data_IF_773607241154
#
_entry.id   IF_773607241154
#
_cell.length_a   1.000
_cell.length_b   1.000
_cell.length_c   1.000
_cell.angle_alpha   90.00
_cell.angle_beta   90.00
_cell.angle_gamma   90.00
#
_symmetry.space_group_name_H-M   'P 1'
#
loop_
_entity.id
_entity.type
_entity.pdbx_description
1 polymer ?
#
# COMPACT_ATOMS: atom_id res chain seq x y z
N UNK A 1 56.22 -7.89 13.04
CA UNK A 1 55.79 -7.74 14.48
C UNK A 1 56.77 -6.64 14.65
N UNK A 2 56.21 -5.78 16.12
CA UNK A 2 56.80 -5.05 16.99
C UNK A 2 55.53 -3.44 17.05
N UNK A 3 55.24 -4.01 18.06
CA UNK A 3 54.25 -2.59 18.96
C UNK A 3 54.92 -1.34 19.09
N UNK A 4 54.30 -0.21 18.95
CA UNK A 4 54.60 0.64 20.08
C UNK A 4 53.76 1.18 21.09
N UNK A 5 53.89 1.53 22.52
CA UNK A 5 53.15 1.52 23.77
C UNK A 5 51.93 2.91 24.03
N UNK A 6 51.15 2.45 23.83
CA UNK A 6 49.90 3.50 24.34
C UNK A 6 49.92 4.24 26.00
N UNK A 7 50.85 5.19 26.71
CA UNK A 7 50.49 5.42 28.05
C UNK A 7 49.32 6.12 28.27
N UNK A 8 48.76 5.59 29.64
CA UNK A 8 47.28 5.63 30.57
C UNK A 8 47.40 7.02 31.20
N UNK A 9 46.40 7.53 30.62
CA UNK A 9 45.52 9.00 32.14
C UNK A 9 44.55 8.32 32.31
N UNK A 10 44.27 7.94 33.89
CA UNK A 10 43.03 7.67 34.44
C UNK A 10 42.61 8.27 34.67
N UNK A 11 41.33 8.72 34.44
CA UNK A 11 40.43 9.47 35.35
C UNK A 11 39.60 8.82 36.30
N UNK A 12 39.17 9.37 36.88
CA UNK A 12 38.80 9.19 38.37
C UNK A 12 37.03 9.29 38.21
N UNK A 13 36.66 8.38 38.52
CA UNK A 13 34.82 8.17 38.83
C UNK A 13 34.99 8.83 40.01
N UNK A 14 33.86 10.07 40.41
CA UNK A 14 33.46 10.45 41.76
C UNK A 14 32.12 10.00 41.76
N UNK A 15 31.41 9.27 42.35
CA UNK A 15 30.42 8.61 42.73
C UNK A 15 29.91 9.63 43.97
N UNK A 16 28.40 10.11 43.46
CA UNK A 16 27.14 10.13 44.27
C UNK A 16 26.21 9.59 44.51
N UNK A 17 25.74 9.41 45.44
CA UNK A 17 24.34 8.44 46.46
C UNK A 17 24.14 9.38 46.67
N UNK A 18 22.53 9.46 46.97
CA UNK A 18 21.75 10.07 47.69
C UNK A 18 20.10 9.44 47.43
N UNK A 19 19.65 8.88 48.68
CA UNK A 19 18.01 8.06 48.20
C UNK A 19 17.01 8.89 48.54
N UNK A 20 16.08 7.92 48.00
CA UNK A 20 15.15 7.14 48.10
C UNK A 20 14.07 8.24 49.07
N UNK A 21 12.62 8.17 48.54
CA UNK A 21 11.54 8.56 49.23
C UNK A 21 10.56 7.73 48.60
N UNK A 22 9.82 6.63 49.52
CA UNK A 22 8.89 6.39 48.97
C UNK A 22 7.51 6.56 49.86
N UNK A 23 6.30 7.15 48.44
CA UNK A 23 5.10 7.83 49.45
C UNK A 23 3.65 6.92 48.26
N UNK A 24 2.73 6.46 49.36
CA UNK A 24 2.00 5.70 49.00
C UNK A 24 1.05 6.28 48.83
N UNK A 25 -0.10 5.36 47.99
CA UNK A 25 -1.60 5.33 48.31
C UNK A 25 -2.74 7.08 48.23
N UNK A 26 -3.31 6.92 47.47
CA UNK A 26 -4.48 7.42 47.56
C UNK A 26 -5.89 6.96 46.58
N UNK A 27 -6.62 6.09 46.64
CA UNK A 27 -7.45 5.68 45.69
C UNK A 27 -8.83 7.04 45.82
N UNK A 28 -9.55 7.14 44.71
CA UNK A 28 -10.95 8.28 44.98
C UNK A 28 -11.90 7.69 43.82
N UNK A 29 -12.54 7.10 44.12
CA UNK A 29 -13.89 6.83 43.19
C UNK A 29 -14.93 7.34 44.33
N UNK A 30 -15.47 8.23 43.14
CA UNK A 30 -16.64 8.81 43.57
C UNK A 30 -17.75 9.10 42.35
N UNK A 31 -18.92 9.04 42.28
CA UNK A 31 -20.00 8.10 41.54
C UNK A 31 -21.04 9.12 41.52
N UNK A 32 -21.91 8.88 40.29
CA UNK A 32 -22.89 9.41 39.58
C UNK A 32 -22.86 10.43 39.10
N UNK A 33 -23.43 10.96 37.58
CA UNK A 33 -24.99 10.32 37.18
C UNK A 33 -24.93 10.53 35.63
N UNK A 34 -25.66 9.82 35.00
CA UNK A 34 -26.38 10.44 33.74
C UNK A 34 -27.93 10.65 33.71
N UNK A 35 -28.74 11.29 32.99
CA UNK A 35 -28.94 10.58 32.21
C UNK A 35 -29.31 12.08 30.91
N UNK A 36 -29.30 11.80 29.03
CA UNK A 36 -30.28 12.05 28.97
C UNK A 36 -29.93 11.82 27.38
N UNK A 37 -31.08 10.79 26.69
CA UNK A 37 -31.50 10.47 25.56
C UNK A 37 -31.55 12.14 24.32
N UNK A 38 -31.63 11.81 22.93
CA UNK A 38 -32.37 12.39 22.31
C UNK A 38 -31.54 13.19 20.92
N UNK A 39 -30.81 12.28 20.01
CA UNK A 39 -31.26 12.80 18.40
C UNK A 39 -31.43 13.94 17.60
N UNK A 40 -31.67 14.39 16.18
CA UNK A 40 -30.85 13.90 15.72
C UNK A 40 -30.15 15.63 14.50
N UNK A 41 -28.59 15.38 14.50
CA UNK A 41 -28.99 16.42 13.24
C UNK A 41 -27.87 16.26 12.19
N UNK A 42 -28.88 16.83 11.43
CA UNK A 42 -29.78 16.80 9.84
C UNK A 42 -28.58 16.54 8.77
N UNK A 43 -28.82 15.76 7.85
CA UNK A 43 -27.61 15.89 6.60
C UNK A 43 -28.59 17.17 5.94
N UNK A 44 -27.08 17.03 5.46
CA UNK A 44 -27.23 18.76 4.40
C UNK A 44 -28.32 17.98 3.48
N UNK A 45 -29.08 19.47 2.29
CA UNK A 45 -29.89 19.22 1.31
C UNK A 45 -29.48 18.34 0.16
N UNK A 46 -30.12 17.16 -0.09
CA UNK A 46 -30.23 16.93 -1.88
C UNK A 46 -29.80 18.44 -3.06
N UNK A 47 -28.97 18.38 -3.43
CA UNK A 47 -29.14 19.08 -4.68
C UNK A 47 -30.05 18.57 -5.55
N UNK A 48 -30.82 19.74 -6.38
CA UNK A 48 -32.08 19.69 -6.61
C UNK A 48 -31.47 19.38 -7.95
N UNK A 49 -32.96 18.55 -8.78
CA UNK A 49 -32.61 18.15 -10.12
C UNK A 49 -32.32 19.52 -11.14
N UNK A 50 -31.57 18.97 -11.96
CA UNK A 50 -30.66 19.82 -13.18
C UNK A 50 -30.81 18.71 -14.09
N UNK A 51 -31.64 19.00 -15.23
CA UNK A 51 -31.31 18.07 -16.34
C UNK A 51 -29.96 19.02 -17.30
N UNK A 52 -29.00 18.53 -17.47
CA UNK A 52 -28.24 18.77 -18.56
C UNK A 52 -26.92 17.23 -18.46
N UNK A 53 -26.91 16.57 -19.84
CA UNK A 53 -25.89 15.64 -20.38
C UNK A 53 -25.28 14.71 -19.43
N UNK A 54 -25.89 13.87 -19.39
CA UNK A 54 -25.22 12.05 -19.36
C UNK A 54 -24.03 12.22 -20.11
N UNK A 55 -22.53 12.13 -19.48
CA UNK A 55 -21.64 11.30 -20.01
C UNK A 55 -21.49 10.58 -18.92
N UNK A 56 -21.95 9.34 -19.15
CA UNK A 56 -22.21 8.05 -18.42
C UNK A 56 -20.85 7.40 -17.82
N UNK A 57 -20.77 7.83 -16.49
CA UNK A 57 -19.96 7.44 -15.38
C UNK A 57 -20.28 6.15 -15.06
N UNK A 58 -21.80 5.11 -15.32
CA UNK A 58 -21.73 3.95 -15.06
C UNK A 58 -20.82 2.96 -15.93
N UNK A 59 -19.99 2.86 -15.24
CA UNK A 59 -19.11 1.44 -15.61
C UNK A 59 -19.95 0.26 -16.36
N UNK A 60 -19.99 0.03 -17.25
CA UNK A 60 -20.87 -1.25 -18.05
C UNK A 60 -20.22 -2.69 -17.43
N UNK A 61 -21.43 -3.03 -17.21
CA UNK A 61 -21.40 -4.51 -16.76
C UNK A 61 -20.74 -5.27 -17.33
N UNK A 62 -19.99 -4.95 -18.79
CA UNK A 62 -19.44 -5.53 -19.94
C UNK A 62 -17.73 -5.16 -19.39
N UNK A 63 -17.61 -3.78 -18.67
CA UNK A 63 -16.24 -3.20 -18.42
C UNK A 63 -15.64 -4.36 -16.51
N UNK A 64 -16.97 -4.51 -16.45
CA UNK A 64 -16.72 -5.26 -14.74
C UNK A 64 -16.53 -6.79 -15.21
N UNK A 65 -16.89 -6.97 -15.99
CA UNK A 65 -17.00 -8.83 -16.73
C UNK A 65 -15.54 -8.72 -17.19
N UNK A 66 -14.90 -7.84 -18.21
CA UNK A 66 -13.57 -7.45 -18.63
C UNK A 66 -12.73 -7.86 -17.91
N UNK A 67 -12.54 -6.79 -17.02
CA UNK A 67 -11.48 -7.08 -15.77
C UNK A 67 -11.35 -7.89 -15.17
N UNK A 68 -12.19 -8.95 -14.71
CA UNK A 68 -12.78 -10.58 -14.15
C UNK A 68 -12.08 -11.38 -14.88
N UNK A 69 -12.32 -11.03 -16.27
CA UNK A 69 -12.18 -12.26 -16.84
C UNK A 69 -10.45 -12.27 -17.48
N UNK A 70 -9.92 -11.55 -17.13
CA UNK A 70 -8.46 -11.52 -17.38
C UNK A 70 -7.43 -13.04 -16.66
N UNK A 71 -6.50 -13.24 -17.42
CA UNK A 71 -5.87 -14.75 -16.54
C UNK A 71 -5.15 -13.85 -14.93
N UNK A 72 -4.68 -14.36 -14.26
CA UNK A 72 -4.26 -14.04 -13.08
C UNK A 72 -2.67 -13.62 -13.02
N UNK A 73 -2.42 -12.10 -12.48
CA UNK A 73 -0.85 -11.85 -12.78
C UNK A 73 -0.50 -12.91 -11.31
N UNK A 74 0.47 -13.82 -12.13
CA UNK A 74 1.42 -14.64 -11.01
C UNK A 74 3.26 -14.43 -11.14
N UNK A 75 3.23 -13.47 -11.80
CA UNK A 75 5.03 -12.95 -11.40
C UNK A 75 4.78 -11.52 -11.57
N UNK A 76 6.32 -11.13 -11.32
CA UNK A 76 6.33 -9.06 -11.28
C UNK A 76 7.66 -9.17 -12.71
N UNK A 77 7.42 -8.42 -13.76
CA UNK A 77 8.23 -7.75 -14.58
C UNK A 77 8.70 -6.73 -14.41
N UNK A 78 9.94 -5.77 -14.42
CA UNK A 78 10.67 -4.57 -14.62
C UNK A 78 10.13 -4.25 -15.90
N UNK A 79 9.05 -3.59 -16.17
CA UNK A 79 8.87 -2.87 -17.68
C UNK A 79 9.37 -1.32 -18.26
N UNK A 80 10.50 -1.42 -18.97
CA UNK A 80 11.31 0.03 -19.52
C UNK A 80 10.06 0.96 -19.34
N UNK A 81 11.08 2.51 -18.63
CA UNK A 81 10.12 3.80 -19.36
C UNK A 81 11.45 4.14 -19.66
N UNK A 82 12.39 4.19 -19.51
CA UNK A 82 14.05 4.67 -20.88
C UNK A 82 14.55 3.51 -20.24
N UNK A 83 16.25 3.82 -21.08
CA UNK A 83 17.29 3.19 -21.09
C UNK A 83 17.60 2.66 -19.14
N UNK A 84 17.63 3.56 -18.38
CA UNK A 84 17.97 3.61 -16.79
C UNK A 84 16.79 3.72 -15.71
N UNK A 85 15.81 3.64 -16.33
CA UNK A 85 14.17 3.38 -15.31
C UNK A 85 13.42 2.24 -15.90
N UNK A 86 13.11 1.86 -14.94
CA UNK A 86 11.43 0.64 -15.27
C UNK A 86 10.40 0.88 -13.71
N UNK A 87 9.17 0.22 -14.33
CA UNK A 87 8.26 0.02 -13.53
C UNK A 87 8.17 -1.73 -12.79
N UNK A 88 8.23 -1.52 -11.80
CA UNK A 88 7.72 -3.27 -11.65
C UNK A 88 6.31 -3.77 -11.81
N UNK A 89 6.12 -4.23 -12.38
CA UNK A 89 4.58 -4.14 -13.15
C UNK A 89 4.34 -6.11 -12.43
N UNK A 90 2.81 -6.42 -11.81
CA UNK A 90 2.33 -7.66 -12.14
C UNK A 90 2.31 -7.70 -13.52
N UNK A 91 2.61 -9.25 -13.33
CA UNK A 91 2.93 -10.18 -15.02
C UNK A 91 2.37 -11.03 -15.29
N UNK A 92 1.72 -11.64 -16.10
CA UNK A 92 1.71 -13.11 -16.29
C UNK A 92 3.23 -14.16 -16.33
N UNK A 93 3.51 -15.51 -15.53
CA UNK A 93 4.40 -15.78 -15.31
C UNK A 93 4.93 -16.36 -16.42
N UNK A 94 6.54 -16.67 -16.89
CA UNK A 94 7.53 -16.73 -17.65
C UNK A 94 6.37 -15.76 -18.83
N UNK A 95 5.75 -14.91 -18.91
CA UNK A 95 5.29 -14.45 -20.19
C UNK A 95 5.91 -12.29 -20.04
N UNK A 96 5.87 -11.94 -21.03
CA UNK A 96 6.07 -10.31 -20.98
C UNK A 96 4.67 -9.78 -21.20
N UNK A 97 4.06 -10.07 -21.22
CA UNK A 97 2.69 -9.47 -20.99
C UNK A 97 2.10 -8.87 -19.68
N UNK A 98 1.65 -7.47 -19.01
CA UNK A 98 1.55 -7.48 -18.19
C UNK A 98 -0.32 -7.22 -18.28
N UNK A 99 -1.03 -7.64 -19.07
CA UNK A 99 -2.11 -7.71 -19.50
C UNK A 99 -2.87 -9.12 -18.34
N UNK A 100 -2.86 -8.70 -17.44
CA UNK A 100 -3.74 -9.76 -16.36
C UNK A 100 -4.09 -8.76 -15.04
N UNK A 101 -4.73 -9.82 -14.15
CA UNK A 101 -5.64 -8.84 -12.75
C UNK A 101 -5.06 -9.43 -12.16
N UNK A 102 -5.09 -8.75 -11.13
CA UNK A 102 -5.51 -9.48 -9.56
C UNK A 102 -6.64 -9.05 -8.82
N UNK A 103 -7.57 -9.50 -7.97
CA UNK A 103 -8.04 -9.55 -7.36
C UNK A 103 -8.32 -10.38 -5.74
N UNK A 104 -9.56 -9.81 -5.45
CA UNK A 104 -9.79 -10.42 -3.99
C UNK A 104 -9.75 -12.33 -3.68
N UNK A 105 -8.77 -12.75 -2.79
CA UNK A 105 -9.12 -13.88 -2.77
C UNK A 105 -7.48 -14.79 -3.53
N UNK A 106 -6.86 -13.79 -4.46
CA UNK A 106 -5.64 -14.06 -5.02
C UNK A 106 -4.77 -13.83 -3.63
N UNK A 107 -3.47 -15.26 -4.01
CA UNK A 107 -2.54 -15.39 -3.01
C UNK A 107 -1.09 -16.24 -4.07
N UNK A 108 0.09 -16.40 -3.45
CA UNK A 108 0.75 -16.54 -4.37
C UNK A 108 1.04 -18.29 -4.57
N UNK A 109 0.31 -18.84 -3.90
CA UNK A 109 0.56 -20.41 -3.45
C UNK A 109 -0.38 -20.79 -4.46
N UNK A 110 -1.51 -20.77 -5.31
CA UNK A 110 -2.52 -21.70 -5.84
C UNK A 110 -1.79 -22.86 -6.47
N UNK A 111 -0.77 -24.12 -6.01
CA UNK A 111 -0.69 -25.02 -7.15
C UNK A 111 0.78 -24.87 -7.15
N UNK A 112 1.75 -25.02 -5.92
CA UNK A 112 3.18 -24.92 -5.54
C UNK A 112 4.06 -25.07 -6.44
N UNK A 113 4.89 -23.64 -6.80
CA UNK A 113 6.18 -23.72 -7.04
C UNK A 113 6.57 -22.61 -6.97
N UNK A 114 8.24 -22.23 -5.55
CA UNK A 114 8.67 -21.23 -5.04
C UNK A 114 9.72 -20.70 -6.69
N UNK A 115 9.30 -20.81 -7.56
CA UNK A 115 10.40 -20.85 -8.71
C UNK A 115 10.08 -19.14 -9.05
N UNK A 116 10.90 -18.01 -9.53
CA UNK A 116 11.17 -17.09 -9.68
C UNK A 116 10.51 -15.96 -9.04
N UNK A 117 11.49 -15.36 -7.95
CA UNK A 117 10.95 -14.31 -7.21
C UNK A 117 12.31 -13.37 -7.43
N UNK A 118 12.05 -12.41 -7.58
CA UNK A 118 12.26 -11.63 -6.10
C UNK A 118 11.42 -10.73 -5.29
N UNK A 119 9.90 -10.89 -5.67
CA UNK A 119 8.74 -10.11 -5.40
C UNK A 119 7.73 -10.14 -5.88
N UNK A 120 6.44 -10.97 -5.23
CA UNK A 120 5.45 -11.60 -5.98
C UNK A 120 4.50 -10.83 -6.81
N UNK A 121 3.54 -10.82 -7.77
CA UNK A 121 2.68 -9.99 -8.46
C UNK A 121 1.55 -8.67 -7.16
N UNK A 122 1.56 -9.81 -6.67
CA UNK A 122 0.89 -9.06 -5.56
C UNK A 122 1.79 -8.09 -4.41
N UNK A 123 2.95 -8.75 -4.34
CA UNK A 123 3.37 -7.53 -3.18
C UNK A 123 4.40 -6.80 -3.88
N UNK A 124 4.68 -6.72 -5.39
CA UNK A 124 4.77 -5.59 -6.36
C UNK A 124 3.72 -4.18 -6.21
N UNK A 125 2.63 -4.86 -6.36
CA UNK A 125 1.22 -4.38 -6.25
C UNK A 125 1.07 -3.48 -5.01
N UNK A 126 1.43 -3.91 -3.79
CA UNK A 126 0.79 -3.65 -2.30
C UNK A 126 2.76 -2.73 -1.99
N UNK A 127 3.89 -2.50 -1.89
CA UNK A 127 4.56 -1.87 -2.08
C UNK A 127 4.44 -0.75 -2.76
N UNK A 128 4.29 -0.56 -4.00
CA UNK A 128 3.43 0.53 -4.67
C UNK A 128 2.17 1.15 -4.41
N UNK A 129 1.44 0.87 -3.79
CA UNK A 129 0.11 0.84 -3.17
C UNK A 129 0.86 1.85 -1.48
N UNK A 130 1.65 1.33 -0.87
CA UNK A 130 2.23 1.76 0.13
C UNK A 130 3.08 2.98 0.06
N UNK A 131 3.55 3.06 -1.05
CA UNK A 131 4.73 4.27 -1.17
C UNK A 131 3.69 5.29 -2.16
N UNK A 132 3.12 4.98 -3.24
CA UNK A 132 2.30 5.96 -3.89
C UNK A 132 0.90 6.49 -3.33
N UNK A 133 0.40 6.00 -2.64
CA UNK A 133 -0.77 6.29 -2.06
C UNK A 133 -0.65 6.20 -0.53
N UNK A 134 0.07 5.79 0.26
CA UNK A 134 0.29 5.79 1.74
C UNK A 134 -0.48 4.57 2.39
N UNK A 135 -1.09 3.80 1.93
CA UNK A 135 -1.96 2.73 2.02
C UNK A 135 -1.70 1.66 3.58
N UNK A 136 -0.48 2.19 3.83
CA UNK A 136 -0.12 0.69 5.50
C UNK A 136 -0.62 -0.60 5.09
N UNK A 137 -0.33 -1.27 4.09
CA UNK A 137 -0.56 -2.82 4.15
C UNK A 137 0.34 -3.66 4.46
N UNK A 138 0.39 -4.89 5.01
CA UNK A 138 1.03 -5.75 4.78
C UNK A 138 1.76 -5.72 3.18
N UNK A 139 2.95 -6.33 3.27
CA UNK A 139 3.45 -6.78 2.18
C UNK A 139 3.78 -8.62 2.24
N UNK A 140 2.44 -8.88 1.99
CA UNK A 140 2.52 -10.31 2.25
C UNK A 140 1.83 -11.48 1.24
N UNK A 141 1.83 -10.64 -0.14
CA UNK A 141 1.35 -10.99 -0.95
C UNK A 141 -0.06 -11.14 -1.58
N UNK A 142 -1.01 -11.67 -0.53
CA UNK A 142 -2.23 -11.81 -0.07
C UNK A 142 -3.09 -10.28 -0.80
N UNK A 143 -3.86 -10.65 -1.53
CA UNK A 143 -5.08 -9.91 -2.07
C UNK A 143 -6.36 -9.63 -1.02
N UNK A 144 -6.13 -9.77 0.18
CA UNK A 144 -7.02 -10.13 0.84
C UNK A 144 -7.86 -8.48 1.03
N UNK A 145 -8.86 -8.38 2.05
CA UNK A 145 -9.47 -6.87 1.99
C UNK A 145 -8.91 -5.23 2.03
N UNK A 146 -7.48 -5.70 2.72
CA UNK A 146 -7.19 -4.46 2.94
C UNK A 146 -6.63 -3.84 1.32
N UNK A 147 -5.75 -4.92 0.51
CA UNK A 147 -5.40 -4.95 -0.49
C UNK A 147 -6.62 -4.26 -1.52
N UNK A 148 -7.61 -5.07 -1.24
CA UNK A 148 -9.00 -4.36 -2.47
C UNK A 148 -9.41 -3.03 -1.73
N UNK A 149 -9.46 -2.94 -1.37
CA UNK A 149 -9.67 -1.17 -0.47
C UNK A 149 -8.79 -0.39 -1.09
N UNK A 150 -7.39 -0.57 -0.91
CA UNK A 150 -6.84 0.13 -1.28
C UNK A 150 -6.60 0.39 -2.82
N UNK A 151 -6.90 -1.15 -3.97
CA UNK A 151 -7.32 -0.55 -5.45
C UNK A 151 -8.27 0.24 -5.34
N UNK A 152 -9.31 0.18 -4.74
CA UNK A 152 -10.66 0.55 -4.77
C UNK A 152 -10.28 2.25 -4.62
N UNK A 153 -9.79 3.07 -3.66
CA UNK A 153 -9.19 4.00 -3.13
C UNK A 153 -8.35 4.74 -4.64
N UNK A 154 -7.70 3.94 -5.00
CA UNK A 154 -6.51 3.70 -6.84
C UNK A 154 -7.69 4.71 -7.74
N UNK A 155 -8.43 3.67 -8.14
CA UNK A 155 -9.25 3.78 -8.99
C UNK A 155 -10.58 5.11 -8.62
N UNK A 156 -10.90 5.04 -7.44
CA UNK A 156 -11.51 6.84 -7.06
C UNK A 156 -10.96 7.67 -7.50
N UNK A 157 -9.66 7.94 -6.57
CA UNK A 157 -8.58 8.91 -6.91
C UNK A 157 -8.53 9.41 -8.62
N UNK A 158 -8.36 7.93 -9.50
CA UNK A 158 -8.23 8.32 -10.81
C UNK A 158 -9.76 8.06 -11.69
N UNK A 159 -10.76 8.61 -11.09
CA UNK A 159 -12.33 8.22 -11.82
C UNK A 159 -12.37 7.08 -12.49
N UNK A 160 -11.52 5.99 -11.96
CA UNK A 160 -11.64 4.66 -12.92
C UNK A 160 -13.36 3.90 -11.83
N UNK A 161 -13.84 2.88 -12.65
CA UNK A 161 -14.71 2.20 -12.01
C UNK A 161 -14.57 1.39 -10.93
N UNK A 162 -14.91 1.62 -9.87
CA UNK A 162 -14.61 1.22 -8.78
C UNK A 162 -15.03 -0.38 -8.23
N UNK A 163 -14.35 -1.02 -8.75
CA UNK A 163 -14.41 -2.69 -9.00
C UNK A 163 -13.60 -3.19 -7.48
N UNK A 164 -12.47 -2.60 -7.47
CA UNK A 164 -11.61 -3.00 -7.00
C UNK A 164 -10.64 -4.42 -6.90
N UNK A 165 -10.41 -4.68 -8.75
CA UNK A 165 -9.90 -5.10 -9.47
C UNK A 165 -8.46 -4.40 -9.66
N UNK A 166 -7.27 -5.15 -9.74
CA UNK A 166 -6.38 -4.67 -10.17
C UNK A 166 -6.34 -5.09 -12.23
N UNK A 167 -6.42 -4.33 -12.83
CA UNK A 167 -6.75 -4.66 -14.58
C UNK A 167 -5.77 -3.23 -15.27
N UNK A 168 -6.00 -3.82 -16.45
CA UNK A 168 -5.38 -2.89 -17.45
C UNK A 168 -5.75 -1.23 -17.08
N UNK A 169 -6.80 -0.87 -16.78
CA UNK A 169 -7.23 0.48 -16.80
C UNK A 169 -6.72 0.73 -15.60
N UNK A 170 -6.71 -0.04 -14.21
CA UNK A 170 -6.13 0.46 -12.85
C UNK A 170 -4.58 0.20 -13.43
N UNK A 171 -3.94 -0.41 -13.60
CA UNK A 171 -2.33 -0.45 -14.01
C UNK A 171 -2.17 0.98 -14.46
N UNK A 172 -2.85 1.23 -16.39
CA UNK A 172 -2.53 2.64 -16.48
C UNK A 172 -2.37 3.77 -16.02
N UNK A 173 -3.20 3.90 -15.09
CA UNK A 173 -3.86 5.16 -14.68
C UNK A 173 -3.25 5.21 -12.86
N UNK A 174 -2.82 4.23 -12.81
CA UNK A 174 -2.44 4.41 -11.22
C UNK A 174 -0.53 5.40 -11.10
N UNK A 175 -0.34 5.83 -10.16
CA UNK A 175 0.95 6.39 -9.84
C UNK A 175 2.00 4.99 -9.29
N UNK A 176 3.54 5.01 -9.76
CA UNK A 176 4.50 3.87 -10.05
C UNK A 176 5.47 4.67 -9.47
N UNK A 177 5.87 3.90 -8.31
CA UNK A 177 7.71 3.90 -8.04
C UNK A 177 8.30 3.61 -8.97
N UNK A 178 9.13 3.91 -9.73
CA UNK A 178 10.19 3.64 -10.57
C UNK A 178 11.53 2.69 -10.01
N UNK A 179 12.10 1.88 -10.39
CA UNK A 179 12.97 1.26 -10.12
C UNK A 179 14.15 1.53 -11.35
N UNK A 180 15.34 1.69 -10.30
CA UNK A 180 16.65 2.40 -11.34
C UNK A 180 17.84 1.01 -11.78
N UNK A 181 17.42 0.68 -13.00
CA UNK A 181 18.34 -0.79 -13.39
C UNK A 181 19.89 0.05 -13.22
N UNK A 182 20.30 1.17 -13.64
CA UNK A 182 21.57 1.99 -13.54
C UNK A 182 22.37 1.68 -12.26
N UNK A 183 21.65 2.54 -10.64
CA UNK A 183 21.76 2.54 -9.69
C UNK A 183 21.38 1.16 -9.20
N UNK A 184 20.71 0.71 -9.53
CA UNK A 184 19.48 -0.66 -8.55
C UNK A 184 19.23 0.00 -7.15
N UNK A 185 18.36 1.19 -7.14
CA UNK A 185 17.73 2.26 -6.42
C UNK A 185 16.36 2.45 -7.12
N UNK A 186 15.75 2.81 -5.98
CA UNK A 186 14.11 3.09 -5.55
C UNK A 186 14.17 4.78 -6.29
N UNK A 187 13.09 5.24 -7.15
CA UNK A 187 13.08 6.63 -7.41
C UNK A 187 12.52 6.96 -5.97
N UNK A 188 12.95 8.36 -5.22
CA UNK A 188 11.84 9.14 -4.32
C UNK A 188 10.66 9.45 -4.45
N UNK A 189 9.93 9.62 -5.87
CA UNK A 189 8.51 10.28 -6.05
C UNK A 189 8.16 9.33 -6.41
N UNK A 190 6.62 8.99 -7.42
CA UNK A 190 6.05 8.74 -8.23
C UNK A 190 5.65 9.17 -9.23
N UNK A 191 5.51 8.42 -10.46
CA UNK A 191 4.86 8.78 -11.73
C UNK A 191 4.05 7.84 -12.36
N UNK A 192 3.46 8.69 -13.35
CA UNK A 192 2.29 7.63 -13.88
C UNK A 192 3.03 7.80 -15.35
N UNK A 193 3.72 6.45 -15.98
CA UNK A 193 4.41 7.12 -17.06
C UNK A 193 3.77 6.03 -17.98
N UNK A 194 2.66 5.95 -18.01
CA UNK A 194 1.71 4.87 -18.53
C UNK A 194 0.56 5.50 -19.53
#
# INVERSE_FOLDING_TARGET
MALPKLSGRTIALLAAVAAVAVGAVAANASKHESPAAAAPSAAPPAPKASTDQDVSHDATAAELKAAAALPQCRSARLVPVNRSWGIPMPSIYASTSTTCNLMYGDDPYRGSNRYGEPDTAIQVLQRNLNFCYGTKLAVDGIYGSNTRAAVKQVQRNHHLVVDGIYGPKTRSAMNWRLYSMATRSWSRSCSSPL
#
